data_IF_163722663826
#
_entry.id   IF_163722663826
#
_cell.length_a   1.000
_cell.length_b   1.000
_cell.length_c   1.000
_cell.angle_alpha   90.00
_cell.angle_beta   90.00
_cell.angle_gamma   90.00
#
_symmetry.space_group_name_H-M   'P 1'
#
loop_
_entity.id
_entity.type
_entity.pdbx_description
1 polymer ?
#
# COMPACT_ATOMS: atom_id res chain seq x y z
N UNK A 1 4.50 -9.83 20.78
CA UNK A 1 5.18 -10.82 19.90
C UNK A 1 7.13 -10.61 19.91
N UNK A 2 7.28 -9.16 20.02
CA UNK A 2 8.94 -9.17 20.29
C UNK A 2 9.69 -10.05 20.79
N UNK A 3 9.39 -10.26 21.88
CA UNK A 3 10.01 -11.03 22.92
C UNK A 3 10.44 -12.19 23.33
N UNK A 4 9.06 -13.05 22.69
CA UNK A 4 9.13 -14.15 22.27
C UNK A 4 9.43 -15.36 21.17
N UNK A 5 9.67 -16.35 20.67
CA UNK A 5 10.17 -16.93 19.35
C UNK A 5 8.89 -17.05 18.55
N UNK A 6 9.09 -16.17 17.42
CA UNK A 6 7.82 -15.79 16.57
C UNK A 6 7.67 -17.64 15.72
N UNK A 7 9.31 -18.19 15.42
CA UNK A 7 8.82 -19.48 14.85
C UNK A 7 9.86 -20.56 14.84
N UNK A 8 9.91 -21.49 15.07
CA UNK A 8 10.94 -22.54 15.07
C UNK A 8 10.83 -23.46 14.01
N UNK A 9 12.35 -23.86 13.60
CA UNK A 9 12.78 -24.65 12.72
C UNK A 9 13.61 -26.01 12.81
N UNK A 10 13.28 -26.75 12.26
CA UNK A 10 13.93 -28.34 12.72
C UNK A 10 14.47 -28.97 11.44
N UNK A 11 15.43 -29.05 11.32
CA UNK A 11 16.14 -30.00 9.91
C UNK A 11 17.00 -30.58 10.94
N UNK A 12 16.66 -32.18 10.55
CA UNK A 12 17.71 -33.40 10.93
C UNK A 12 18.08 -33.30 12.71
N UNK A 13 17.08 -32.61 13.44
CA UNK A 13 16.91 -32.63 14.50
C UNK A 13 17.62 -31.41 15.41
N UNK A 14 18.11 -30.41 14.39
CA UNK A 14 18.43 -29.47 15.10
C UNK A 14 17.30 -28.49 15.11
N UNK A 15 17.11 -27.75 16.31
CA UNK A 15 15.94 -26.38 16.76
C UNK A 15 16.60 -25.50 16.32
N UNK A 16 16.30 -24.53 15.58
CA UNK A 16 16.55 -22.48 15.19
C UNK A 16 15.09 -22.27 15.50
N UNK A 17 15.39 -21.09 16.90
CA UNK A 17 14.51 -20.43 17.07
C UNK A 17 14.73 -18.34 16.52
N UNK A 18 13.14 -18.72 16.08
CA UNK A 18 13.53 -16.92 15.37
C UNK A 18 12.71 -16.12 15.72
N UNK A 19 13.45 -14.92 16.07
CA UNK A 19 12.65 -13.61 16.48
C UNK A 19 12.65 -12.63 15.64
N UNK A 20 11.17 -11.73 15.70
CA UNK A 20 10.55 -11.17 14.77
C UNK A 20 11.89 -9.85 14.69
N UNK A 21 12.66 -9.48 15.90
CA UNK A 21 13.20 -8.01 15.60
C UNK A 21 14.97 -9.09 15.36
N UNK A 22 15.22 -10.07 15.47
CA UNK A 22 16.55 -10.80 14.77
C UNK A 22 17.04 -10.97 13.50
N UNK A 23 15.12 -10.95 13.04
CA UNK A 23 14.71 -11.15 11.38
C UNK A 23 15.62 -9.73 10.98
N UNK A 24 15.71 -8.46 11.28
CA UNK A 24 15.91 -6.88 11.03
C UNK A 24 17.73 -7.29 10.86
N UNK A 25 18.12 -7.60 12.30
CA UNK A 25 19.60 -7.65 12.32
C UNK A 25 20.37 -8.42 11.28
N UNK A 26 19.70 -9.80 11.18
CA UNK A 26 20.19 -10.60 9.98
C UNK A 26 20.33 -9.90 8.77
N UNK A 27 18.95 -9.35 7.97
CA UNK A 27 18.71 -8.92 6.61
C UNK A 27 20.11 -8.14 6.78
N UNK A 28 19.81 -6.89 7.39
CA UNK A 28 21.04 -6.08 7.62
C UNK A 28 22.57 -6.84 7.28
N UNK A 29 22.99 -8.06 8.13
CA UNK A 29 24.30 -8.36 7.70
C UNK A 29 24.50 -9.02 6.19
N UNK A 30 23.42 -9.43 5.41
CA UNK A 30 23.68 -9.70 4.40
C UNK A 30 23.39 -8.44 2.92
N UNK A 31 24.19 -7.40 3.26
CA UNK A 31 24.46 -5.83 2.76
C UNK A 31 22.86 -5.58 2.24
N UNK A 32 21.46 -6.07 2.20
CA UNK A 32 20.41 -5.41 1.32
C UNK A 32 19.49 -5.23 2.82
N UNK A 33 20.20 -4.06 3.37
CA UNK A 33 19.39 -3.18 3.77
C UNK A 33 18.36 -2.36 3.41
N UNK A 34 18.12 -2.16 2.21
CA UNK A 34 16.73 -1.68 1.73
C UNK A 34 15.54 -2.43 2.66
N UNK A 35 15.51 -4.10 2.54
CA UNK A 35 14.83 -4.70 2.49
C UNK A 35 14.08 -4.85 4.04
N UNK A 36 14.77 -4.66 4.95
CA UNK A 36 15.62 -5.08 6.18
C UNK A 36 14.84 -3.53 6.84
N UNK A 37 15.18 -2.63 6.40
CA UNK A 37 14.15 -1.12 6.63
C UNK A 37 12.73 -1.39 6.14
N UNK A 38 12.34 -1.89 5.09
CA UNK A 38 11.42 -1.55 4.37
C UNK A 38 10.33 -2.30 5.67
N UNK A 39 10.48 -3.63 5.96
CA UNK A 39 9.97 -5.00 7.06
C UNK A 39 9.73 -4.15 8.28
N UNK A 40 10.96 -3.14 8.79
CA UNK A 40 10.98 -2.98 9.96
C UNK A 40 9.93 -1.17 10.17
N UNK A 41 9.63 -0.98 9.15
CA UNK A 41 9.33 0.77 9.06
C UNK A 41 7.76 0.17 8.30
N UNK A 42 7.22 -0.91 7.79
CA UNK A 42 6.18 -0.86 7.00
C UNK A 42 5.04 -2.22 8.59
N UNK A 43 5.99 -2.74 9.17
CA UNK A 43 5.33 -3.93 9.44
C UNK A 43 5.03 -3.25 11.44
N UNK A 44 6.39 -2.76 11.60
CA UNK A 44 6.38 -2.39 12.99
C UNK A 44 5.90 -0.99 13.34
N UNK A 45 7.14 0.07 12.97
CA UNK A 45 7.26 0.90 13.10
C UNK A 45 5.96 2.36 12.67
N UNK A 46 5.36 2.45 11.37
CA UNK A 46 4.54 2.64 10.82
C UNK A 46 3.24 1.97 11.77
N UNK A 47 2.39 0.69 11.66
CA UNK A 47 1.54 0.61 12.76
C UNK A 47 1.46 1.16 14.31
N UNK A 48 2.54 1.18 14.96
CA UNK A 48 2.44 1.59 16.19
C UNK A 48 2.89 2.85 16.04
N UNK A 49 3.06 3.81 15.28
CA UNK A 49 2.98 5.44 15.28
C UNK A 49 1.47 5.62 14.88
N UNK A 50 0.62 4.89 13.90
CA UNK A 50 -0.75 4.92 13.78
C UNK A 50 -1.47 4.86 15.04
N UNK A 51 -1.24 3.57 15.85
CA UNK A 51 -2.25 3.47 16.64
C UNK A 51 -1.49 4.29 18.16
N UNK A 52 -0.03 5.19 18.22
CA UNK A 52 0.10 5.73 19.43
C UNK A 52 -1.02 7.34 18.85
N UNK A 53 -1.21 7.75 17.09
CA UNK A 53 -1.41 9.37 16.57
C UNK A 53 -2.74 8.80 16.65
N UNK A 54 -3.70 7.55 16.67
CA UNK A 54 -5.38 7.32 16.99
C UNK A 54 -5.10 7.31 18.65
N UNK A 55 -4.82 7.17 19.01
CA UNK A 55 -4.85 6.85 20.82
C UNK A 55 -4.92 8.04 21.14
N UNK A 56 -3.70 9.01 20.62
CA UNK A 56 -3.30 10.68 21.19
C UNK A 56 -4.75 11.52 21.01
N UNK A 57 -5.19 11.02 19.65
CA UNK A 57 -6.71 12.02 18.93
C UNK A 57 -7.56 11.25 20.11
N UNK A 58 -7.66 10.59 20.02
CA UNK A 58 -9.27 10.10 21.24
C UNK A 58 -8.87 10.25 22.55
N UNK A 59 -7.58 10.38 23.39
CA UNK A 59 -7.55 10.46 24.80
C UNK A 59 -8.01 12.09 24.69
N UNK A 60 -7.50 13.30 23.72
CA UNK A 60 -7.51 14.50 23.97
C UNK A 60 -9.20 15.17 23.35
N UNK A 61 -9.95 14.08 22.42
CA UNK A 61 -11.18 14.29 22.11
C UNK A 61 -12.04 13.57 23.69
N UNK A 62 -11.42 12.71 23.96
CA UNK A 62 -12.54 12.11 25.65
C UNK A 62 -11.98 13.49 26.62
N UNK A 63 -10.66 13.91 26.92
CA UNK A 63 -10.49 14.89 27.60
C UNK A 63 -11.07 16.33 27.34
N UNK A 64 -11.54 16.21 26.18
CA UNK A 64 -12.48 17.75 25.88
C UNK A 64 -14.05 17.28 26.63
N UNK A 65 -14.28 15.84 26.59
CA UNK A 65 -15.69 16.15 26.98
C UNK A 65 -16.52 16.79 26.27
N UNK A 66 -18.00 16.92 26.39
CA UNK A 66 -18.68 17.54 25.76
C UNK A 66 -18.49 18.95 25.31
N UNK A 67 -17.73 19.53 25.66
CA UNK A 67 -17.80 20.91 25.43
C UNK A 67 -16.80 21.39 24.04
N UNK A 68 -18.12 22.18 23.25
CA UNK A 68 -17.96 22.09 21.80
C UNK A 68 -16.40 23.15 21.40
N UNK A 69 -16.54 23.61 22.09
CA UNK A 69 -15.19 25.27 22.18
C UNK A 69 -14.13 24.71 22.78
N UNK A 70 -13.73 23.90 23.40
CA UNK A 70 -12.14 24.10 24.02
C UNK A 70 -10.91 23.43 23.36
N UNK A 71 -11.18 22.94 22.29
CA UNK A 71 -9.96 22.69 21.92
C UNK A 71 -9.61 24.18 20.95
N UNK A 72 -8.77 24.67 21.56
CA UNK A 72 -7.49 25.73 20.75
C UNK A 72 -6.50 24.95 20.03
N UNK A 73 -7.38 24.58 18.93
CA UNK A 73 -6.80 23.88 17.56
C UNK A 73 -5.12 24.29 17.58
N UNK A 74 -4.33 23.25 18.25
CA UNK A 74 -3.13 23.31 18.14
C UNK A 74 -2.54 22.98 16.99
N UNK A 75 -1.03 23.43 16.40
CA UNK A 75 -1.17 23.28 14.83
C UNK A 75 -0.50 21.76 14.92
N UNK A 76 -0.21 20.89 15.71
CA UNK A 76 0.60 20.05 16.36
C UNK A 76 -0.80 18.77 16.51
N UNK A 77 -1.90 19.13 16.50
CA UNK A 77 -3.04 18.30 16.32
C UNK A 77 -3.44 18.15 15.08
N UNK A 78 -3.54 18.92 13.57
CA UNK A 78 -3.70 19.34 13.21
C UNK A 78 -2.98 18.18 11.78
N UNK A 79 -1.36 18.82 12.16
CA UNK A 79 -0.64 17.89 11.63
C UNK A 79 -0.48 16.43 12.17
N UNK A 80 -0.56 15.87 13.24
CA UNK A 80 -0.95 14.89 13.46
C UNK A 80 -1.90 13.87 12.85
N UNK A 81 -3.26 14.72 12.86
CA UNK A 81 -4.45 14.43 12.21
C UNK A 81 -3.98 13.97 10.53
N UNK A 82 -3.60 15.30 10.13
CA UNK A 82 -3.02 15.49 8.53
C UNK A 82 -1.80 13.63 8.03
N UNK A 83 -1.30 13.58 8.74
CA UNK A 83 -0.07 12.31 8.99
C UNK A 83 -0.82 11.16 9.12
N UNK A 84 -1.90 11.50 9.64
CA UNK A 84 -2.54 9.95 10.27
C UNK A 84 -3.10 9.27 8.84
N UNK A 85 -4.01 9.81 8.43
CA UNK A 85 -4.57 9.80 6.94
C UNK A 85 -3.74 9.80 5.83
N UNK A 86 -2.47 9.90 5.88
CA UNK A 86 -1.93 9.75 4.65
C UNK A 86 -1.04 8.37 4.97
N UNK A 87 -0.83 7.86 6.47
CA UNK A 87 -0.57 6.40 6.48
C UNK A 87 -0.90 5.46 6.23
N UNK A 88 -1.93 5.63 6.92
CA UNK A 88 -3.22 4.58 6.53
C UNK A 88 -2.91 3.54 5.30
N UNK A 89 -3.14 3.66 4.02
CA UNK A 89 -2.93 2.82 2.89
C UNK A 89 -1.45 2.30 3.06
N UNK A 90 -0.19 3.02 3.96
CA UNK A 90 0.41 1.92 4.14
C UNK A 90 0.96 1.40 5.34
N UNK A 91 0.13 1.10 5.87
CA UNK A 91 0.25 -0.34 7.23
C UNK A 91 -0.43 -1.36 6.26
N UNK A 92 1.24 -2.22 6.42
CA UNK A 92 0.60 -3.66 6.08
C UNK A 92 0.98 -4.88 6.37
N UNK A 93 0.43 -4.41 8.13
CA UNK A 93 0.63 -5.82 8.90
C UNK A 93 -0.13 -6.88 8.54
N UNK A 94 -0.93 -6.81 7.75
CA UNK A 94 -2.27 -7.69 7.32
C UNK A 94 -1.40 -8.53 6.33
N UNK A 95 -1.01 -7.41 5.68
CA UNK A 95 -0.32 -8.30 4.02
C UNK A 95 0.89 -9.22 4.20
N UNK A 96 1.83 -8.58 5.48
CA UNK A 96 2.55 -9.17 5.93
C UNK A 96 2.25 -10.91 6.54
N UNK A 97 1.28 -10.81 7.37
CA UNK A 97 0.72 -12.04 8.32
C UNK A 97 0.73 -13.05 6.66
N UNK A 98 -0.09 -12.62 6.01
CA UNK A 98 -0.39 -13.17 4.92
C UNK A 98 1.26 -13.91 4.04
N UNK A 99 1.77 -12.76 3.59
CA UNK A 99 3.69 -13.30 3.39
C UNK A 99 4.30 -14.54 4.36
N UNK A 100 3.76 -14.26 5.88
CA UNK A 100 4.41 -15.45 6.71
C UNK A 100 3.68 -16.61 6.62
N UNK A 101 1.81 -16.65 6.26
CA UNK A 101 1.75 -18.01 5.73
C UNK A 101 2.25 -18.39 4.39
N UNK A 102 2.57 -17.80 3.77
CA UNK A 102 2.80 -18.35 2.23
C UNK A 102 4.01 -19.17 2.16
N UNK A 103 5.02 -18.19 2.79
CA UNK A 103 6.61 -18.84 3.43
C UNK A 103 6.44 -19.78 4.28
N UNK A 104 5.47 -19.98 5.31
CA UNK A 104 5.60 -21.58 5.90
C UNK A 104 4.85 -22.70 4.84
N UNK A 105 3.86 -22.44 3.87
CA UNK A 105 3.69 -23.34 3.03
C UNK A 105 5.11 -23.62 2.42
N UNK A 106 5.47 -22.70 1.55
CA UNK A 106 6.59 -22.84 0.47
C UNK A 106 7.80 -23.87 1.62
N UNK A 107 8.26 -23.71 2.81
CA UNK A 107 8.75 -23.96 3.77
C UNK A 107 8.51 -25.66 4.18
N UNK A 108 7.65 -26.08 4.20
CA UNK A 108 6.51 -26.80 5.05
C UNK A 108 7.03 -28.31 4.20
N UNK A 109 7.47 -28.42 2.88
CA UNK A 109 7.58 -29.35 1.96
C UNK A 109 9.41 -29.43 2.56
N UNK A 110 9.99 -28.95 2.53
CA UNK A 110 11.81 -28.88 2.85
C UNK A 110 11.92 -29.59 4.44
N UNK A 111 10.92 -28.84 5.65
CA UNK A 111 11.48 -28.83 7.03
C UNK A 111 10.13 -28.91 7.78
N UNK A 112 10.05 -29.29 8.88
CA UNK A 112 9.37 -29.20 10.01
C UNK A 112 9.53 -27.41 11.01
N UNK A 113 8.13 -27.43 10.86
CA UNK A 113 7.73 -25.87 11.19
C UNK A 113 7.12 -26.02 12.43
N UNK A 114 7.46 -25.18 13.46
CA UNK A 114 6.73 -24.85 14.48
C UNK A 114 6.35 -23.33 15.18
N UNK A 115 5.20 -23.18 15.60
CA UNK A 115 4.99 -21.59 15.47
C UNK A 115 4.79 -21.63 17.05
N UNK A 116 5.56 -20.48 17.38
CA UNK A 116 6.15 -20.03 18.89
C UNK A 116 4.45 -18.97 18.88
N UNK A 117 4.61 -18.78 20.30
CA UNK A 117 3.82 -17.80 21.09
C UNK A 117 3.78 -16.30 20.29
N UNK A 118 4.67 -15.96 20.17
CA UNK A 118 4.87 -14.79 18.67
C UNK A 118 4.23 -14.73 17.50
N UNK A 119 3.82 -15.74 16.83
CA UNK A 119 3.19 -15.50 15.86
C UNK A 119 1.54 -15.23 16.20
N UNK A 120 1.13 -16.50 17.68
CA UNK A 120 -0.23 -16.05 18.00
C UNK A 120 -0.26 -14.94 18.06
N UNK A 121 0.08 -14.18 18.69
CA UNK A 121 0.58 -12.77 19.52
C UNK A 121 0.76 -11.42 18.20
N UNK A 122 1.00 -11.98 17.27
CA UNK A 122 1.38 -11.16 16.17
C UNK A 122 -0.31 -11.43 15.43
N UNK A 123 -0.93 -12.57 14.96
CA UNK A 123 -1.91 -12.67 14.18
C UNK A 123 -3.24 -12.17 15.38
N UNK A 124 -2.98 -12.16 16.40
CA UNK A 124 -4.58 -10.97 17.60
C UNK A 124 -3.83 -9.79 17.26
N UNK A 125 -2.39 -9.15 17.41
CA UNK A 125 -1.84 -7.65 16.95
C UNK A 125 -2.59 -7.51 15.84
N UNK A 126 -2.14 -8.28 14.41
CA UNK A 126 -3.36 -7.94 12.99
C UNK A 126 -4.16 -7.68 12.84
N UNK A 127 -4.99 -8.78 13.67
CA UNK A 127 -6.60 -8.13 13.48
C UNK A 127 -7.21 -7.26 14.56
N UNK A 128 -6.27 -6.93 15.56
CA UNK A 128 -6.60 -5.69 16.11
C UNK A 128 -6.47 -4.44 15.36
N UNK A 129 -5.30 -4.27 14.59
CA UNK A 129 -5.10 -3.26 13.34
C UNK A 129 -5.78 -2.76 12.76
N UNK A 130 -6.37 -4.43 12.13
CA UNK A 130 -7.12 -4.09 11.09
C UNK A 130 -8.26 -3.42 11.91
N UNK A 131 -8.63 -4.21 12.21
CA UNK A 131 -10.29 -3.69 13.35
C UNK A 131 -10.20 -2.14 13.69
N UNK A 132 -8.79 -1.62 14.11
CA UNK A 132 -8.76 -0.30 14.06
C UNK A 132 -9.11 0.77 13.28
N UNK A 133 -8.47 0.28 12.09
CA UNK A 133 -8.37 1.27 10.55
C UNK A 133 -9.64 0.91 10.48
N UNK A 134 -10.43 0.09 10.58
CA UNK A 134 -11.97 -0.07 10.05
C UNK A 134 -13.16 0.73 10.78
N UNK A 135 -12.42 1.10 12.00
CA UNK A 135 -13.61 1.27 13.19
C UNK A 135 -13.03 3.12 12.95
N UNK A 136 -11.83 3.79 12.80
CA UNK A 136 -11.61 4.93 12.68
C UNK A 136 -12.17 5.63 11.68
N UNK A 137 -13.10 6.32 12.02
CA UNK A 137 -14.09 7.50 11.44
C UNK A 137 -13.44 8.58 10.99
N UNK A 138 -13.11 9.19 10.00
CA UNK A 138 -11.93 10.25 9.14
C UNK A 138 -12.97 11.45 9.81
N UNK A 139 -13.79 11.66 8.99
CA UNK A 139 -15.18 12.42 8.94
C UNK A 139 -15.17 12.68 10.74
N UNK A 140 -15.59 11.86 11.38
CA UNK A 140 -15.97 12.08 12.84
C UNK A 140 -15.22 12.81 13.66
N UNK A 141 -13.63 12.33 13.20
CA UNK A 141 -12.62 12.82 14.17
C UNK A 141 -12.70 14.43 13.40
N UNK A 142 -12.52 14.46 12.44
CA UNK A 142 -12.65 16.08 11.96
C UNK A 142 -13.24 16.49 12.22
N UNK A 143 -14.76 16.20 12.57
CA UNK A 143 -15.82 17.12 13.44
C UNK A 143 -15.92 17.81 14.67
N UNK A 144 -15.06 16.62 15.22
CA UNK A 144 -15.30 16.77 16.52
C UNK A 144 -13.76 17.38 16.62
N UNK A 145 -12.72 17.66 16.07
CA UNK A 145 -12.09 18.49 16.33
C UNK A 145 -12.01 19.98 15.70
N UNK A 146 -12.83 20.00 14.42
CA UNK A 146 -12.91 21.30 14.14
C UNK A 146 -14.39 21.10 13.48
N UNK A 147 -15.58 21.99 13.32
CA UNK A 147 -16.65 22.04 12.68
C UNK A 147 -16.67 22.16 11.10
N UNK A 148 -17.35 21.48 10.00
CA UNK A 148 -17.31 21.72 9.17
C UNK A 148 -17.91 23.89 9.16
N UNK A 149 -17.10 23.97 7.89
CA UNK A 149 -17.68 25.70 7.39
C UNK A 149 -18.51 25.41 6.30
N UNK A 150 -20.29 25.87 6.38
CA UNK A 150 -21.14 25.89 5.72
C UNK A 150 -20.56 27.31 4.51
N UNK A 151 -20.01 26.67 3.08
CA UNK A 151 -20.28 28.30 2.62
C UNK A 151 -21.70 28.11 1.51
N UNK A 152 -21.77 29.51 1.21
CA UNK A 152 -22.68 30.38 0.72
C UNK A 152 -22.44 29.94 -0.66
N UNK A 153 -23.32 29.43 -1.84
CA UNK A 153 -23.73 29.61 -3.11
C UNK A 153 -23.50 28.28 -3.55
N UNK A 154 -23.63 27.42 -2.69
CA UNK A 154 -23.45 25.41 -3.36
C UNK A 154 -24.83 25.21 -3.66
N UNK A 155 -25.07 24.87 -4.81
CA UNK A 155 -26.44 24.18 -5.36
C UNK A 155 -26.17 22.67 -5.35
N UNK A 156 -27.17 21.87 -5.39
CA UNK A 156 -27.17 20.43 -5.76
C UNK A 156 -27.21 20.25 -7.04
N UNK A 157 -26.47 19.33 -7.19
CA UNK A 157 -26.09 19.03 -8.71
C UNK A 157 -24.72 20.13 -9.48
N UNK A 158 -24.59 20.64 -8.76
CA UNK A 158 -22.84 21.17 -9.03
C UNK A 158 -21.55 20.23 -8.95
N UNK A 159 -21.13 19.84 -9.87
CA UNK A 159 -19.56 18.94 -9.86
C UNK A 159 -18.05 19.28 -10.13
N UNK A 160 -17.88 18.90 -10.06
CA UNK A 160 -16.21 19.36 -10.41
C UNK A 160 -15.61 20.09 -11.74
N UNK A 161 -16.83 19.99 -12.82
CA UNK A 161 -16.79 20.89 -13.84
C UNK A 161 -17.17 22.34 -13.99
N UNK A 162 -17.76 22.53 -13.08
CA UNK A 162 -18.43 23.75 -12.69
C UNK A 162 -17.38 24.72 -12.83
N UNK A 163 -15.98 24.31 -11.88
CA UNK A 163 -15.08 25.05 -11.96
C UNK A 163 -15.38 26.02 -10.69
N UNK A 164 -16.44 26.30 -9.85
CA UNK A 164 -17.11 27.21 -8.80
C UNK A 164 -16.10 26.40 -7.36
N UNK A 165 -16.50 25.50 -7.17
CA UNK A 165 -16.02 24.61 -5.80
C UNK A 165 -15.06 23.31 -6.35
N UNK A 166 -14.87 23.19 -4.65
CA UNK A 166 -13.19 21.53 -4.23
C UNK A 166 -12.98 21.36 -3.29
N UNK A 167 -13.48 19.98 -3.72
CA UNK A 167 -13.43 19.47 -2.05
C UNK A 167 -11.62 19.41 -1.71
N UNK A 168 -11.93 19.34 -0.23
CA UNK A 168 -10.64 19.50 0.59
C UNK A 168 -9.91 18.21 0.54
N UNK A 169 -8.56 17.67 -0.38
CA UNK A 169 -8.26 16.09 0.01
C UNK A 169 -7.90 15.50 0.97
N UNK A 170 -7.90 16.47 2.94
CA UNK A 170 -7.51 16.24 3.59
C UNK A 170 -8.60 16.27 5.01
N UNK A 171 -9.54 16.97 4.80
CA UNK A 171 -10.76 16.96 5.35
C UNK A 171 -11.92 17.28 5.04
N UNK A 172 -12.05 16.66 3.84
CA UNK A 172 -13.16 17.09 2.88
C UNK A 172 -14.60 18.25 2.86
N UNK A 173 -13.88 19.16 3.17
CA UNK A 173 -14.38 20.38 3.36
C UNK A 173 -14.72 20.91 2.18
N UNK A 174 -15.36 21.37 1.39
CA UNK A 174 -16.27 22.10 0.17
C UNK A 174 -15.26 23.53 0.34
N UNK A 175 -14.97 24.10 -0.46
CA UNK A 175 -13.91 25.33 -1.31
C UNK A 175 -14.28 26.20 -1.85
N UNK A 176 -14.76 27.47 -1.65
CA UNK A 176 -14.89 28.02 -2.93
C UNK A 176 -13.18 28.31 -4.43
N UNK A 177 -13.85 28.24 -5.65
CA UNK A 177 -12.85 28.59 -6.03
C UNK A 177 -13.12 30.05 -6.29
N UNK A 178 -12.04 30.81 -6.23
CA UNK A 178 -12.12 32.31 -6.50
C UNK A 178 -10.39 32.01 -7.72
N UNK A 179 -11.00 32.90 -8.94
CA UNK A 179 -10.12 33.41 -9.61
C UNK A 179 -8.83 34.29 -8.92
N UNK A 180 -8.88 34.67 -7.87
CA UNK A 180 -8.22 34.99 -6.93
C UNK A 180 -7.80 33.75 -5.67
N UNK A 181 -7.13 32.77 -5.89
CA UNK A 181 -6.74 32.42 -4.82
C UNK A 181 -7.35 31.66 -3.41
N UNK A 182 -8.27 31.08 -3.30
CA UNK A 182 -8.30 30.10 -2.12
C UNK A 182 -7.03 29.08 -1.77
N UNK A 183 -6.24 29.33 -2.23
CA UNK A 183 -5.07 28.39 -1.70
C UNK A 183 -5.24 27.32 -1.26
N UNK A 184 -5.97 27.40 0.01
CA UNK A 184 -5.36 26.42 0.99
C UNK A 184 -7.31 26.57 1.66
N UNK A 185 -7.73 25.62 2.42
CA UNK A 185 -8.78 25.00 3.10
C UNK A 185 -9.49 25.58 4.12
N UNK A 186 -10.35 26.22 3.78
CA UNK A 186 -10.73 27.02 5.61
C UNK A 186 -10.69 26.52 6.64
N UNK A 187 -10.90 25.26 6.85
CA UNK A 187 -11.40 24.33 7.54
C UNK A 187 -10.16 23.80 7.95
N UNK A 188 -8.68 23.22 7.22
CA UNK A 188 -7.70 22.94 8.13
C UNK A 188 -6.41 23.70 7.41
N UNK A 189 -6.66 24.03 6.65
CA UNK A 189 -5.66 25.30 6.26
C UNK A 189 -4.68 24.45 5.08
N UNK A 190 -4.98 23.43 4.64
CA UNK A 190 -3.84 22.19 3.89
C UNK A 190 -4.26 22.78 1.95
N UNK A 191 -3.04 22.89 1.46
CA UNK A 191 -2.97 22.82 0.04
C UNK A 191 -4.55 22.46 -0.63
N UNK A 192 -5.35 23.28 -1.51
CA UNK A 192 -6.68 23.06 -2.07
C UNK A 192 -5.62 22.59 -3.72
N UNK A 193 -6.21 21.35 -4.09
CA UNK A 193 -5.92 20.44 -5.36
C UNK A 193 -6.94 20.74 -6.80
N UNK A 194 -7.38 21.87 -7.47
CA UNK A 194 -8.02 22.00 -8.30
C UNK A 194 -7.92 20.58 -9.36
N UNK A 195 -8.55 20.74 -9.83
CA UNK A 195 -8.90 19.32 -10.80
C UNK A 195 -8.02 19.83 -11.88
N UNK A 196 -6.88 19.08 -12.33
CA UNK A 196 -5.81 19.32 -13.59
C UNK A 196 -5.60 17.92 -13.78
N UNK A 197 -6.83 17.64 -15.03
CA UNK A 197 -6.36 16.18 -16.08
C UNK A 197 -4.90 16.13 -16.09
N UNK A 198 -4.40 17.28 -17.11
CA UNK A 198 -3.12 17.08 -17.43
C UNK A 198 -1.73 16.46 -16.40
N UNK A 199 -1.62 17.25 -15.36
CA UNK A 199 -0.79 17.06 -14.62
C UNK A 199 -0.92 15.66 -13.54
N UNK A 200 -2.20 15.68 -13.42
CA UNK A 200 -2.05 14.04 -12.75
C UNK A 200 -2.01 13.06 -13.75
N UNK A 201 -2.45 12.66 -15.06
CA UNK A 201 -2.17 11.85 -15.94
C UNK A 201 -0.87 11.79 -16.12
N UNK A 202 0.03 13.07 -16.57
CA UNK A 202 1.39 12.98 -16.78
C UNK A 202 2.26 12.42 -15.44
N UNK A 203 1.75 12.81 -14.01
CA UNK A 203 2.68 12.37 -13.01
C UNK A 203 2.25 10.53 -13.13
N UNK A 204 1.02 10.04 -13.44
CA UNK A 204 0.10 8.84 -13.17
C UNK A 204 1.03 7.67 -14.31
N UNK A 205 1.31 8.84 -15.47
CA UNK A 205 2.42 7.70 -16.87
C UNK A 205 3.50 7.86 -16.52
N UNK A 206 4.04 8.60 -15.58
CA UNK A 206 5.42 8.75 -15.58
C UNK A 206 5.71 7.26 -14.22
N UNK A 207 4.90 7.17 -13.27
CA UNK A 207 5.42 5.96 -11.98
C UNK A 207 5.16 4.99 -13.19
N UNK A 208 4.22 5.32 -13.89
CA UNK A 208 3.25 3.79 -14.56
C UNK A 208 4.58 3.13 -15.55
N UNK A 209 5.35 4.22 -15.80
CA UNK A 209 6.52 4.28 -17.21
C UNK A 209 7.73 3.71 -16.64
N UNK A 210 7.87 4.07 -15.18
CA UNK A 210 8.90 3.82 -14.00
C UNK A 210 8.64 2.39 -13.79
N UNK A 211 7.70 2.06 -13.39
CA UNK A 211 7.22 0.43 -12.53
C UNK A 211 7.52 -0.20 -14.06
N UNK A 212 6.91 -0.13 -15.45
CA UNK A 212 7.17 -0.84 -16.58
C UNK A 212 8.66 -1.07 -16.57
N UNK A 213 9.85 -0.33 -16.35
CA UNK A 213 11.05 -0.22 -16.64
C UNK A 213 11.62 -1.31 -15.14
N UNK A 214 11.18 -1.25 -14.50
CA UNK A 214 11.70 -1.96 -13.00
C UNK A 214 11.22 -3.45 -13.20
N UNK A 215 10.13 -3.54 -14.20
CA UNK A 215 9.37 -4.82 -14.20
C UNK A 215 10.10 -5.77 -14.83
N UNK A 216 11.42 -5.70 -15.94
CA UNK A 216 12.12 -6.13 -16.76
C UNK A 216 13.12 -6.91 -16.07
N UNK A 217 14.00 -5.76 -15.16
CA UNK A 217 15.01 -6.78 -14.36
C UNK A 217 14.36 -7.68 -13.24
N UNK A 218 13.43 -7.19 -12.58
CA UNK A 218 12.55 -7.72 -11.15
C UNK A 218 12.25 -9.54 -11.87
N UNK A 219 12.12 -9.61 -13.30
CA UNK A 219 11.76 -11.30 -13.96
C UNK A 219 12.34 -12.09 -14.09
N UNK A 220 13.46 -10.85 -14.60
CA UNK A 220 14.92 -11.72 -15.83
C UNK A 220 15.83 -12.40 -14.75
N UNK A 221 16.07 -11.06 -13.42
CA UNK A 221 17.53 -11.74 -12.60
C UNK A 221 16.74 -12.47 -11.75
N UNK A 222 17.87 -13.36 -10.72
CA UNK A 222 17.39 -13.85 -9.63
C UNK A 222 16.87 -13.37 -8.31
N UNK A 223 16.00 -13.53 -7.69
CA UNK A 223 15.13 -13.42 -6.45
C UNK A 223 15.58 -13.52 -5.38
N UNK A 224 16.40 -14.83 -5.26
CA UNK A 224 17.49 -15.78 -4.16
C UNK A 224 18.46 -16.47 -5.22
N UNK A 225 19.09 -16.48 -4.14
CA UNK A 225 20.31 -16.60 -4.19
C UNK A 225 20.19 -18.44 -3.34
N UNK A 226 20.73 -19.74 -3.42
CA UNK A 226 20.31 -20.90 -2.19
C UNK A 226 21.48 -21.39 -2.15
N UNK A 227 22.53 -20.98 -1.00
CA UNK A 227 23.93 -21.21 -1.35
C UNK A 227 23.82 -22.96 -0.27
N UNK A 228 24.63 -23.58 -1.32
CA UNK A 228 24.29 -25.01 -0.43
C UNK A 228 25.76 -25.74 -0.42
N UNK A 229 26.40 -26.57 0.16
CA UNK A 229 28.16 -26.75 0.43
C UNK A 229 28.75 -26.11 -0.51
N UNK A 230 28.80 -24.57 -0.37
CA UNK A 230 29.32 -23.64 -1.54
C UNK A 230 29.15 -23.96 -2.67
N UNK A 231 28.25 -24.21 -3.40
CA UNK A 231 27.24 -23.79 -4.48
C UNK A 231 26.72 -22.64 -4.68
N UNK A 232 26.14 -21.72 -5.08
CA UNK A 232 25.60 -21.04 -4.99
C UNK A 232 24.41 -21.09 -6.61
N UNK A 233 23.19 -21.40 -6.08
CA UNK A 233 22.26 -21.95 -6.94
C UNK A 233 21.22 -20.48 -7.26
N UNK A 234 21.18 -19.91 -8.30
CA UNK A 234 20.36 -18.60 -8.83
C UNK A 234 18.86 -18.89 -9.38
N UNK A 235 18.17 -18.47 -8.62
CA UNK A 235 16.60 -18.84 -8.61
C UNK A 235 16.19 -17.44 -9.11
N UNK A 236 15.28 -17.27 -10.47
CA UNK A 236 14.59 -16.55 -11.04
C UNK A 236 13.37 -17.08 -10.10
N UNK A 237 11.89 -16.04 -10.40
CA UNK A 237 10.80 -15.96 -10.07
C UNK A 237 9.89 -17.33 -11.30
N UNK A 238 10.82 -16.69 -12.03
CA UNK A 238 10.01 -18.24 -13.42
C UNK A 238 10.84 -19.36 -12.98
N UNK A 239 12.60 -19.59 -12.73
CA UNK A 239 12.86 -20.44 -12.22
C UNK A 239 12.10 -22.01 -11.72
N UNK A 240 11.76 -20.70 -10.13
CA UNK A 240 11.11 -21.24 -9.46
C UNK A 240 9.95 -22.23 -9.51
N UNK A 241 8.76 -21.40 -10.66
CA UNK A 241 7.61 -21.88 -11.36
C UNK A 241 7.97 -22.79 -11.67
N UNK A 242 8.83 -22.81 -12.94
CA UNK A 242 9.20 -24.16 -13.81
C UNK A 242 9.44 -25.58 -12.80
N UNK A 243 10.64 -25.04 -11.77
CA UNK A 243 11.17 -26.16 -10.63
C UNK A 243 9.91 -26.84 -10.15
N UNK A 244 9.10 -26.37 -9.33
CA UNK A 244 7.77 -26.74 -8.88
C UNK A 244 6.73 -27.38 -9.42
N UNK A 245 6.71 -27.08 -11.03
CA UNK A 245 5.89 -27.41 -11.96
C UNK A 245 6.44 -28.73 -12.14
N UNK A 246 8.12 -29.11 -12.73
CA UNK A 246 8.65 -30.38 -12.75
C UNK A 246 8.22 -31.45 -11.89
N UNK A 247 8.82 -30.69 -10.49
CA UNK A 247 8.54 -31.40 -9.21
C UNK A 247 7.10 -32.28 -9.13
N UNK A 248 6.04 -32.16 -9.71
CA UNK A 248 4.23 -32.08 -10.01
C UNK A 248 3.38 -31.52 -8.62
N UNK A 249 4.32 -30.65 -8.15
CA UNK A 249 3.45 -29.47 -7.07
C UNK A 249 2.83 -28.28 -8.13
N UNK A 250 2.31 -28.76 -9.16
CA UNK A 250 0.98 -27.85 -10.05
C UNK A 250 0.46 -26.90 -9.57
N UNK A 251 -0.45 -27.11 -8.27
CA UNK A 251 -0.94 -26.06 -7.31
C UNK A 251 -0.11 -25.21 -7.09
N UNK A 252 0.95 -25.33 -6.09
CA UNK A 252 2.06 -24.39 -5.56
C UNK A 252 2.40 -23.70 -6.98
N UNK A 253 3.19 -24.04 -8.13
CA UNK A 253 3.52 -23.00 -9.02
C UNK A 253 3.02 -22.46 -9.38
N UNK A 254 1.11 -22.72 -10.12
CA UNK A 254 0.20 -21.87 -10.75
C UNK A 254 0.25 -20.76 -9.53
N UNK A 255 0.02 -21.02 -7.54
CA UNK A 255 -0.44 -19.89 -7.26
C UNK A 255 0.90 -18.64 -7.66
N UNK A 256 2.32 -19.50 -7.14
CA UNK A 256 3.35 -18.31 -7.49
C UNK A 256 3.58 -17.39 -8.74
N UNK A 257 2.98 -18.16 -9.69
CA UNK A 257 3.28 -17.45 -11.07
C UNK A 257 1.98 -16.42 -11.27
N UNK A 258 0.93 -16.76 -10.84
CA UNK A 258 -0.55 -16.15 -10.50
C UNK A 258 -0.03 -14.76 -9.57
N UNK A 259 0.79 -14.81 -8.32
CA UNK A 259 0.80 -13.85 -7.78
C UNK A 259 2.16 -12.81 -8.23
N UNK A 260 2.83 -13.46 -8.38
CA UNK A 260 4.37 -12.61 -8.69
C UNK A 260 4.57 -12.15 -9.75
N UNK A 261 3.89 -12.94 -11.38
CA UNK A 261 4.08 -12.40 -12.69
C UNK A 261 2.22 -11.99 -12.85
N UNK A 262 1.55 -12.87 -13.01
CA UNK A 262 0.10 -12.43 -13.45
C UNK A 262 -0.47 -10.96 -12.98
N UNK A 263 -0.25 -11.33 -11.83
CA UNK A 263 -1.30 -9.86 -11.04
C UNK A 263 -0.59 -8.53 -11.02
N UNK A 264 1.02 -8.12 -10.68
CA UNK A 264 1.23 -7.49 -11.14
C UNK A 264 1.17 -6.63 -12.59
N UNK A 265 1.66 -7.74 -13.66
CA UNK A 265 1.22 -7.66 -14.92
C UNK A 265 -0.29 -7.12 -15.55
N UNK A 266 -1.28 -7.47 -14.90
CA UNK A 266 -2.90 -7.24 -14.94
C UNK A 266 -3.00 -5.90 -14.60
N UNK A 267 -1.93 -5.24 -12.92
CA UNK A 267 -2.01 -3.97 -12.16
C UNK A 267 -1.88 -3.14 -12.99
N UNK A 268 -0.30 -3.33 -13.83
CA UNK A 268 -0.54 -2.19 -14.80
C UNK A 268 -0.56 -2.07 -16.14
N UNK A 269 -1.77 -3.41 -17.08
CA UNK A 269 -2.42 -2.63 -17.63
C UNK A 269 -3.89 -2.38 -17.59
N UNK A 270 -3.83 -2.69 -16.32
CA UNK A 270 -5.30 -2.29 -15.80
C UNK A 270 -5.46 -0.79 -15.82
N UNK A 271 -4.22 -0.33 -15.29
CA UNK A 271 -3.46 1.29 -15.10
C UNK A 271 -3.86 2.15 -16.25
N UNK A 272 -2.63 1.60 -17.18
CA UNK A 272 -2.29 1.93 -18.67
C UNK A 272 -3.63 2.14 -18.85
N UNK A 273 -4.70 1.37 -19.32
CA UNK A 273 -6.18 0.94 -20.09
C UNK A 273 -7.10 1.85 -19.38
N UNK A 274 -6.98 2.21 -18.01
CA UNK A 274 -7.66 3.68 -17.64
C UNK A 274 -7.06 5.00 -17.76
N UNK A 275 -5.45 5.14 -17.72
CA UNK A 275 -4.72 6.77 -17.98
C UNK A 275 -5.14 6.82 -19.86
N UNK A 276 -5.20 5.48 -20.34
CA UNK A 276 -5.44 5.82 -22.05
C UNK A 276 -7.06 6.40 -21.62
N UNK A 277 -7.67 5.77 -21.73
CA UNK A 277 -9.06 6.21 -21.85
C UNK A 277 -9.84 7.76 -21.21
N UNK A 278 -8.84 8.06 -19.87
CA UNK A 278 -9.24 8.91 -19.33
C UNK A 278 -8.58 10.23 -19.86
N UNK A 279 -7.63 10.12 -21.11
CA UNK A 279 -6.87 11.12 -21.86
C UNK A 279 -8.33 11.26 -22.86
N UNK A 280 -8.36 9.83 -23.52
CA UNK A 280 -9.47 10.19 -24.87
C UNK A 280 -10.89 10.84 -24.40
N UNK A 281 -11.01 10.75 -23.11
CA UNK A 281 -12.54 12.06 -23.06
C UNK A 281 -13.73 11.86 -23.49
N UNK A 282 -13.81 10.42 -23.89
CA UNK A 282 -15.44 10.38 -24.29
C UNK A 282 -16.47 10.30 -23.14
N UNK A 283 -17.38 10.90 -23.26
CA UNK A 283 -18.63 11.26 -22.20
C UNK A 283 -19.34 10.12 -22.11
N UNK A 284 -18.71 8.86 -20.94
CA UNK A 284 -19.15 8.08 -21.05
C UNK A 284 -20.67 7.39 -20.04
N UNK A 285 -21.57 6.80 -20.80
CA UNK A 285 -22.47 6.31 -19.71
C UNK A 285 -22.10 6.08 -18.79
N UNK A 286 -23.26 6.60 -18.03
CA UNK A 286 -23.06 6.73 -16.36
C UNK A 286 -22.62 4.79 -15.74
N UNK A 287 -23.42 3.84 -16.62
CA UNK A 287 -23.18 2.14 -16.54
C UNK A 287 -21.61 2.25 -16.84
N UNK A 288 -20.92 2.65 -17.32
CA UNK A 288 -19.93 2.49 -17.78
C UNK A 288 -18.38 3.16 -16.97
N UNK A 289 -18.86 4.30 -16.59
CA UNK A 289 -18.35 5.21 -15.34
C UNK A 289 -18.06 4.51 -14.28
N UNK A 290 -19.00 3.89 -14.04
CA UNK A 290 -19.36 2.85 -12.97
C UNK A 290 -18.68 1.54 -12.42
N UNK A 291 -18.35 1.00 -14.16
CA UNK A 291 -17.27 -0.49 -14.14
C UNK A 291 -15.88 0.23 -14.10
N UNK A 292 -15.56 1.37 -14.47
CA UNK A 292 -14.29 1.85 -14.62
C UNK A 292 -13.74 2.08 -13.01
N UNK A 293 -14.71 3.05 -12.37
CA UNK A 293 -14.51 3.51 -11.01
C UNK A 293 -14.41 2.02 -10.25
N UNK A 294 -14.83 0.82 -10.35
CA UNK A 294 -14.61 -0.71 -9.85
C UNK A 294 -13.51 -1.24 -10.58
N UNK A 295 -13.16 -1.39 -11.80
CA UNK A 295 -11.69 -1.81 -11.92
C UNK A 295 -10.72 -0.34 -11.28
N UNK A 296 -10.94 0.21 -11.54
CA UNK A 296 -9.54 1.12 -10.30
C UNK A 296 -9.82 0.73 -9.09
N UNK A 297 -11.17 0.86 -8.48
CA UNK A 297 -10.50 0.26 -6.86
C UNK A 297 -10.65 -0.72 -6.77
N UNK A 298 -10.32 -2.32 -7.62
CA UNK A 298 -9.57 -3.43 -7.78
C UNK A 298 -8.48 -2.98 -7.96
N UNK A 299 -7.70 -2.21 -8.51
CA UNK A 299 -6.71 -1.71 -8.84
C UNK A 299 -5.91 -1.43 -7.71
N UNK A 300 -6.75 -0.80 -6.93
CA UNK A 300 -5.99 0.41 -6.12
C UNK A 300 -6.13 -1.05 -4.53
N UNK A 301 -6.89 -1.82 -4.71
CA UNK A 301 -7.27 -2.83 -3.58
C UNK A 301 -6.25 -3.91 -3.81
N UNK A 302 -5.68 -4.09 -4.78
CA UNK A 302 -5.04 -5.44 -5.10
C UNK A 302 -3.57 -4.41 -5.04
N UNK A 303 -3.41 -3.14 -5.19
CA UNK A 303 -1.85 -2.24 -5.32
C UNK A 303 -1.26 -2.92 -3.81
N UNK A 304 -1.79 -3.19 -2.43
CA UNK A 304 -1.02 -3.31 -1.57
C UNK A 304 -1.29 -4.81 -1.08
N UNK A 305 -1.18 -5.74 -2.06
CA UNK A 305 -1.47 -7.21 -2.05
C UNK A 305 -0.30 -7.26 -2.67
N UNK A 306 -0.19 -6.43 -3.74
CA UNK A 306 1.71 -7.41 -4.43
C UNK A 306 2.88 -7.04 -4.03
N UNK A 307 2.82 -6.53 -2.53
CA UNK A 307 3.98 -6.58 -1.44
C UNK A 307 4.14 -8.19 -0.61
N UNK A 308 3.30 -9.02 -1.12
CA UNK A 308 3.26 -10.40 -0.30
C UNK A 308 4.49 -10.72 -0.97
N UNK A 309 4.50 -10.69 -2.16
CA UNK A 309 6.41 -11.85 -2.57
C UNK A 309 7.33 -10.92 -1.95
N UNK A 310 7.44 -9.74 -1.56
CA UNK A 310 8.64 -9.24 -1.21
C UNK A 310 8.81 -9.33 0.47
N UNK A 311 7.28 -9.60 1.23
CA UNK A 311 7.57 -10.20 2.37
C UNK A 311 7.93 -11.46 2.08
N UNK A 312 7.54 -12.55 1.51
CA UNK A 312 8.03 -14.00 1.37
C UNK A 312 9.28 -14.02 1.75
N UNK A 313 10.06 -12.96 0.46
CA UNK A 313 11.12 -13.28 -0.02
C UNK A 313 12.01 -13.34 1.29
N UNK A 314 11.66 -11.86 2.10
CA UNK A 314 12.42 -11.43 3.12
C UNK A 314 12.18 -12.12 4.24
N UNK A 315 11.22 -13.14 4.66
CA UNK A 315 10.76 -13.75 5.41
C UNK A 315 11.49 -15.07 4.64
N UNK A 316 11.48 -15.74 4.28
CA UNK A 316 12.50 -17.03 3.78
C UNK A 316 14.15 -16.85 4.01
N UNK A 317 14.62 -15.77 3.92
CA UNK A 317 16.18 -14.88 4.02
C UNK A 317 16.47 -14.88 5.45
N UNK A 318 15.39 -15.03 6.33
CA UNK A 318 15.88 -14.69 7.82
C UNK A 318 15.23 -15.93 7.83
N UNK A 319 14.48 -16.65 7.61
CA UNK A 319 14.21 -18.21 8.10
C UNK A 319 15.42 -19.14 7.39
N UNK A 320 15.66 -19.34 6.73
CA UNK A 320 16.27 -20.31 5.76
C UNK A 320 17.67 -19.89 6.02
N UNK A 321 18.43 -20.03 7.12
CA UNK A 321 19.79 -19.38 7.36
C UNK A 321 20.04 -20.92 8.23
N UNK A 322 20.54 -21.94 7.76
CA UNK A 322 21.23 -23.29 8.25
C UNK A 322 22.40 -23.08 8.61
N UNK A 323 23.11 -22.73 9.26
CA UNK A 323 24.67 -22.76 9.74
C UNK A 323 25.53 -23.65 9.14
N UNK A 324 26.43 -22.90 8.32
CA UNK A 324 27.40 -23.57 6.60
C UNK A 324 26.97 -24.67 5.84
N UNK A 325 25.49 -24.72 6.24
CA UNK A 325 24.78 -25.74 5.52
C UNK A 325 24.06 -25.27 4.18
N UNK A 326 22.87 -24.44 4.35
CA UNK A 326 22.19 -23.57 3.60
C UNK A 326 21.64 -22.16 4.04
N UNK A 327 22.13 -21.42 2.74
CA UNK A 327 22.03 -19.76 3.61
C UNK A 327 20.98 -19.78 1.88
N UNK A 328 20.16 -18.67 2.34
CA UNK A 328 19.51 -18.29 1.50
C UNK A 328 19.19 -15.98 1.37
N UNK A 329 20.02 -16.32 0.36
CA UNK A 329 20.49 -14.45 0.22
C UNK A 329 19.47 -13.75 -1.03
N UNK A 330 18.44 -12.31 -0.32
CA UNK A 330 18.16 -11.82 -1.35
C UNK A 330 18.77 -11.52 -2.49
N UNK A 331 18.23 -11.78 -4.07
CA UNK A 331 18.97 -11.31 -5.33
C UNK A 331 18.02 -10.38 -5.45
N UNK A 332 19.34 -9.25 -6.98
CA UNK A 332 18.63 -8.57 -7.04
C UNK A 332 17.33 -7.69 -7.40
N UNK A 333 16.84 -8.85 -7.97
CA UNK A 333 15.11 -8.89 -8.33
C UNK A 333 14.21 -8.32 -7.35
N UNK A 334 14.70 -8.47 -6.05
CA UNK A 334 13.94 -8.14 -5.01
C UNK A 334 13.21 -6.81 -4.74
N UNK A 335 14.61 -6.11 -4.85
CA UNK A 335 14.82 -4.48 -5.23
C UNK A 335 13.97 -4.22 -5.84
N UNK A 336 14.18 -4.48 -7.39
CA UNK A 336 13.16 -3.99 -8.95
C UNK A 336 11.96 -4.44 -8.78
N UNK A 337 11.92 -5.67 -8.12
CA UNK A 337 10.36 -6.13 -7.61
C UNK A 337 9.85 -5.41 -6.44
N UNK A 338 10.07 -4.82 -5.78
CA UNK A 338 9.79 -4.13 -4.93
C UNK A 338 9.63 -2.10 -5.43
N UNK A 339 10.63 -1.89 -6.12
CA UNK A 339 10.46 -0.59 -6.59
C UNK A 339 9.02 -0.66 -7.76
N UNK A 340 8.55 -1.76 -8.67
CA UNK A 340 7.87 -1.73 -9.40
C UNK A 340 6.06 -1.49 -8.55
N UNK A 341 6.54 -2.62 -7.34
CA UNK A 341 5.35 -2.30 -6.64
C UNK A 341 4.75 -1.17 -5.88
N UNK A 342 5.88 -0.32 -5.27
CA UNK A 342 6.25 0.89 -4.56
C UNK A 342 5.55 2.27 -5.69
N UNK A 343 6.47 2.07 -7.26
CA UNK A 343 5.72 2.89 -7.98
C UNK A 343 4.42 2.49 -9.09
N UNK A 344 4.04 1.71 -8.93
CA UNK A 344 2.87 1.23 -9.51
C UNK A 344 1.25 1.80 -8.17
N UNK A 345 2.08 1.51 -6.92
CA UNK A 345 0.95 2.47 -5.95
C UNK A 345 0.81 3.49 -5.82
N UNK A 346 2.17 4.40 -6.09
CA UNK A 346 2.20 5.90 -6.25
C UNK A 346 1.62 6.25 -7.28
N UNK A 347 1.40 5.84 -8.62
CA UNK A 347 0.96 5.61 -9.68
C UNK A 347 -0.54 5.96 -9.55
N UNK A 348 -1.28 4.86 -8.93
CA UNK A 348 -2.53 4.88 -8.48
C UNK A 348 -3.12 6.06 -7.96
N UNK A 349 -2.68 6.10 -6.56
CA UNK A 349 -2.06 7.62 -6.36
C UNK A 349 -2.20 8.56 -6.22
N UNK A 350 -1.48 9.07 -8.00
CA UNK A 350 -0.97 10.20 -8.27
C UNK A 350 -2.50 10.65 -9.15
N UNK A 351 -3.14 9.36 -9.81
CA UNK A 351 -4.70 9.35 -10.92
C UNK A 351 -5.76 10.16 -9.76
N UNK A 352 -6.15 10.98 -10.97
CA UNK A 352 -7.30 11.31 -9.97
C UNK A 352 -8.77 11.01 -10.83
N UNK A 353 -9.35 9.81 -10.18
CA UNK A 353 -10.49 9.42 -10.23
C UNK A 353 -11.58 10.45 -10.46
N UNK A 354 -11.93 11.43 -10.71
CA UNK A 354 -12.47 12.61 -10.62
C UNK A 354 -12.63 12.45 -12.71
N UNK A 355 -11.48 12.49 -12.84
CA UNK A 355 -11.53 12.27 -14.62
C UNK A 355 -12.30 10.94 -14.83
N UNK A 356 -12.62 10.28 -14.47
CA UNK A 356 -13.12 8.77 -14.59
C UNK A 356 -15.18 9.28 -15.10
N UNK A 357 -15.24 10.50 -14.36
CA UNK A 357 -16.36 10.62 -14.11
C UNK A 357 -17.14 12.09 -15.18
N UNK A 358 -16.07 12.30 -16.06
CA UNK A 358 -16.37 13.33 -16.77
C UNK A 358 -17.15 13.73 -18.15
N UNK A 359 -18.48 14.24 -17.60
CA UNK A 359 -19.54 14.21 -18.51
C UNK A 359 -19.18 15.31 -19.86
N UNK A 360 -19.14 15.16 -20.90
CA UNK A 360 -19.26 15.35 -22.15
C UNK A 360 -20.03 17.06 -22.00
N UNK A 361 -21.18 17.04 -21.32
CA UNK A 361 -21.85 18.09 -21.36
C UNK A 361 -22.25 19.52 -20.89
N UNK A 362 -20.50 19.84 -20.06
CA UNK A 362 -20.60 21.28 -19.27
C UNK A 362 -19.79 21.81 -20.46
N UNK A 363 -18.66 21.33 -20.65
CA UNK A 363 -17.78 22.05 -21.62
C UNK A 363 -18.04 22.91 -23.08
N UNK A 364 -19.31 21.90 -23.54
CA UNK A 364 -20.37 21.76 -24.89
C UNK A 364 -20.62 23.93 -24.92
N UNK A 365 -21.81 23.80 -23.26
CA UNK A 365 -21.39 25.56 -23.39
C UNK A 365 -20.84 26.36 -22.85
N UNK A 366 -19.75 26.30 -22.47
CA UNK A 366 -19.08 27.19 -22.51
C UNK A 366 -17.81 27.90 -23.77
N UNK A 367 -17.93 26.83 -24.43
CA UNK A 367 -17.25 26.85 -25.77
C UNK A 367 -18.53 27.41 -26.82
N UNK A 368 -19.76 27.65 -26.60
CA UNK A 368 -20.84 28.06 -27.38
C UNK A 368 -21.26 29.24 -27.03
N UNK A 369 -20.74 29.94 -25.30
CA UNK A 369 -21.02 31.42 -25.15
C UNK A 369 -19.96 32.29 -24.97
N UNK A 370 -19.11 32.00 -25.84
CA UNK A 370 -17.69 32.87 -26.06
C UNK A 370 -17.66 33.24 -27.78
#
# INVERSE_FOLDING_TARGET
>A
SLSFPFMSFSVKGITQQIYLFNTVAMLEAFEQSALALLLLLTVLALPAAYLIAVSCLYFRIWQKGNKPNAIHTSSKLLRLCKWLFKIEPWLMTDVFLIGVLVSLVKISSMAEIGLGSSFWAFCVYTVLVVKTLSLVDRFWIWNQLMPVVSIEGVKAGQDHLSGEHVDCHQCHQINKLSNTSSEYCLRCGGALHPFDLQQSLQKSWAYLLAAVIFYIPANLYPIMYTVSLGNEMPSTIMGGVVLLWKLGSYPIAMVIFIASVFIPMAKMLALAWIYWHAKHGKSLPYAQAIKRQKLYRLTEFIGRWSMIDIFVVAILVALVQLHNLMAITPGPASLSFAAVVIFTMLSAISFDSRSIWSNGSAVKELELNE
#
